data_IF_115248995606
#
_entry.id   IF_115248995606
#
_cell.length_a   1.000
_cell.length_b   1.000
_cell.length_c   1.000
_cell.angle_alpha   90.00
_cell.angle_beta   90.00
_cell.angle_gamma   90.00
#
_symmetry.space_group_name_H-M   'P 1'
#
loop_
_entity.id
_entity.type
_entity.pdbx_description
1 polymer ?
#
# COMPACT_ATOMS: atom_id res chain seq x y z
N UNK A 1 16.19 -47.83 -6.57
CA UNK A 1 16.73 -46.43 -6.56
C UNK A 1 16.13 -45.52 -7.38
N UNK A 2 15.72 -45.96 -8.73
CA UNK A 2 14.97 -45.39 -9.59
C UNK A 2 13.43 -44.14 -8.90
N UNK A 3 12.64 -45.17 -8.46
CA UNK A 3 11.42 -44.64 -7.82
C UNK A 3 11.71 -43.52 -6.93
N UNK A 4 12.78 -43.58 -5.81
CA UNK A 4 13.29 -42.54 -4.85
C UNK A 4 13.69 -41.07 -5.67
N UNK A 5 14.41 -41.84 -6.49
CA UNK A 5 15.03 -40.43 -7.25
C UNK A 5 14.32 -39.73 -7.93
N UNK A 6 13.44 -40.39 -8.98
CA UNK A 6 12.23 -39.92 -9.62
C UNK A 6 11.18 -38.97 -8.82
N UNK A 7 10.89 -39.55 -7.32
CA UNK A 7 10.38 -38.84 -6.49
C UNK A 7 11.14 -37.17 -6.03
N UNK A 8 12.17 -37.30 -6.27
CA UNK A 8 12.71 -35.97 -5.82
C UNK A 8 12.68 -35.12 -6.84
N UNK A 9 13.09 -35.84 -8.23
CA UNK A 9 13.15 -34.74 -9.33
C UNK A 9 11.54 -34.50 -9.76
N UNK A 10 10.42 -34.57 -9.36
CA UNK A 10 9.42 -34.71 -9.24
C UNK A 10 8.88 -33.56 -8.62
N UNK A 11 9.38 -33.89 -7.08
CA UNK A 11 9.22 -32.65 -6.10
C UNK A 11 9.96 -31.58 -6.33
N UNK A 12 11.27 -31.50 -7.10
CA UNK A 12 11.72 -29.79 -7.38
C UNK A 12 11.34 -29.35 -8.88
N UNK A 13 10.87 -30.07 -9.32
CA UNK A 13 9.79 -29.89 -10.62
C UNK A 13 8.67 -28.88 -10.13
N UNK A 14 7.56 -29.99 -9.21
CA UNK A 14 6.39 -29.10 -8.99
C UNK A 14 6.82 -27.35 -8.08
N UNK A 15 7.79 -27.65 -7.51
CA UNK A 15 8.28 -26.59 -6.53
C UNK A 15 8.55 -25.16 -7.26
N UNK A 16 9.40 -25.54 -8.33
CA UNK A 16 9.72 -24.91 -9.67
C UNK A 16 8.19 -24.26 -10.59
N UNK A 17 7.66 -25.11 -11.02
CA UNK A 17 6.76 -24.54 -11.41
C UNK A 17 5.41 -23.93 -10.66
N UNK A 18 5.34 -24.12 -9.49
CA UNK A 18 4.44 -23.36 -8.77
C UNK A 18 4.67 -21.79 -8.68
N UNK A 19 5.86 -21.69 -8.08
CA UNK A 19 6.90 -20.55 -8.66
C UNK A 19 6.24 -19.70 -9.73
N UNK A 20 6.32 -20.29 -10.79
CA UNK A 20 6.05 -19.73 -11.95
C UNK A 20 4.20 -19.52 -12.22
N UNK A 21 4.27 -20.78 -11.69
CA UNK A 21 2.08 -20.56 -11.98
C UNK A 21 1.60 -19.66 -10.95
N UNK A 22 2.33 -18.60 -9.49
CA UNK A 22 1.93 -17.78 -9.08
C UNK A 22 0.75 -16.65 -9.98
N UNK A 23 -0.21 -16.82 -9.06
CA UNK A 23 -1.03 -15.54 -9.65
C UNK A 23 -0.76 -14.47 -9.58
N UNK A 24 -0.75 -13.34 -11.15
CA UNK A 24 -0.92 -11.99 -10.97
C UNK A 24 -1.20 -11.28 -10.44
N UNK A 25 -1.20 -10.17 -9.75
CA UNK A 25 -2.26 -9.04 -9.42
C UNK A 25 -2.32 -8.15 -9.76
N UNK A 26 -3.36 -7.91 -9.83
CA UNK A 26 -3.92 -6.71 -10.95
C UNK A 26 -4.23 -5.23 -10.40
N UNK A 27 -4.33 -5.49 -8.74
CA UNK A 27 -4.73 -4.46 -8.04
C UNK A 27 -3.71 -4.35 -6.82
N UNK A 28 -3.65 -3.21 -6.35
CA UNK A 28 -3.21 -2.78 -4.96
C UNK A 28 -3.75 -3.54 -4.28
N UNK A 29 -2.79 -4.69 -3.61
CA UNK A 29 -3.80 -5.22 -2.28
C UNK A 29 -2.92 -5.65 -1.08
N UNK A 30 -2.79 -5.25 -0.17
CA UNK A 30 -2.07 -5.92 1.32
C UNK A 30 -1.51 -7.40 1.18
N UNK A 31 -3.22 -8.01 1.64
CA UNK A 31 -3.19 -9.60 1.79
C UNK A 31 -2.75 -10.22 0.47
N UNK A 32 -2.66 -9.82 -0.60
CA UNK A 32 -2.39 -10.69 -1.73
C UNK A 32 -0.69 -10.17 -2.22
N UNK A 33 -0.05 -9.27 -2.00
CA UNK A 33 1.27 -9.18 -1.71
C UNK A 33 1.98 -10.17 -0.65
N UNK A 34 1.14 -9.80 0.26
CA UNK A 34 1.50 -11.43 1.49
C UNK A 34 1.69 -12.13 0.93
N UNK A 35 0.62 -12.97 0.38
CA UNK A 35 0.37 -14.04 0.05
C UNK A 35 1.72 -14.44 -1.21
N UNK A 36 1.71 -13.62 -1.96
CA UNK A 36 2.54 -13.76 -3.48
C UNK A 36 3.62 -14.12 -2.59
N UNK A 37 4.48 -13.29 -1.46
CA UNK A 37 6.12 -13.67 -0.94
C UNK A 37 5.84 -14.92 -0.17
N UNK A 38 4.98 -15.03 0.61
CA UNK A 38 5.03 -16.04 1.61
C UNK A 38 4.86 -17.39 0.37
N UNK A 39 4.31 -17.41 -0.42
CA UNK A 39 4.03 -18.22 -1.25
C UNK A 39 5.49 -18.82 -2.09
N UNK A 40 6.33 -17.85 -2.69
CA UNK A 40 7.85 -18.22 -3.44
C UNK A 40 8.67 -18.39 -2.35
N UNK A 41 8.42 -18.01 -1.16
CA UNK A 41 9.54 -18.21 -0.13
C UNK A 41 9.22 -19.47 0.52
N UNK A 42 8.06 -20.09 0.43
CA UNK A 42 7.80 -21.76 0.90
C UNK A 42 8.75 -22.50 -0.08
N UNK A 43 8.22 -21.85 -1.19
CA UNK A 43 9.03 -22.59 -2.54
C UNK A 43 10.59 -22.99 -2.34
N UNK A 44 10.84 -21.45 -2.21
CA UNK A 44 12.37 -21.32 -2.53
C UNK A 44 12.96 -22.36 -1.02
N UNK A 45 12.10 -22.32 0.05
CA UNK A 45 12.85 -23.08 1.61
C UNK A 45 12.72 -24.45 1.34
N UNK A 46 11.66 -25.03 1.01
CA UNK A 46 11.61 -26.23 0.11
C UNK A 46 13.01 -26.53 -0.79
N UNK A 47 12.82 -26.22 -1.71
CA UNK A 47 14.00 -26.01 -2.72
C UNK A 47 15.01 -25.70 -2.08
N UNK A 48 15.99 -25.03 -1.59
CA UNK A 48 17.33 -25.16 -0.59
C UNK A 48 17.12 -26.20 0.33
N UNK A 49 15.69 -26.90 1.25
CA UNK A 49 15.80 -28.15 1.89
C UNK A 49 16.17 -29.64 0.96
N UNK A 50 16.09 -29.67 -0.39
CA UNK A 50 16.17 -30.35 -1.08
C UNK A 50 17.83 -30.34 -2.34
N UNK A 51 18.60 -29.33 -1.64
CA UNK A 51 20.07 -28.69 -1.87
C UNK A 51 20.03 -28.22 -3.05
N UNK A 52 19.14 -28.04 -3.30
CA UNK A 52 19.07 -26.63 -4.53
C UNK A 52 19.67 -25.47 -4.60
N UNK A 53 20.68 -24.50 -5.15
CA UNK A 53 21.10 -23.82 -5.24
C UNK A 53 20.41 -22.30 -5.20
N UNK A 54 19.40 -22.06 -4.30
CA UNK A 54 18.35 -20.96 -4.29
C UNK A 54 19.05 -19.51 -4.02
N UNK A 55 20.14 -19.60 -3.25
CA UNK A 55 21.17 -18.59 -3.15
C UNK A 55 21.49 -17.97 -4.25
N UNK A 56 21.90 -18.61 -5.46
CA UNK A 56 22.08 -18.10 -6.58
C UNK A 56 20.84 -17.44 -7.76
N UNK A 57 19.64 -17.51 -7.08
CA UNK A 57 18.27 -17.23 -8.17
C UNK A 57 17.80 -15.68 -8.22
N UNK A 58 18.71 -15.07 -7.35
CA UNK A 58 17.92 -13.92 -6.47
C UNK A 58 17.37 -13.10 -7.99
N UNK A 59 18.14 -12.67 -9.46
CA UNK A 59 17.57 -12.12 -10.56
C UNK A 59 16.60 -12.76 -11.13
N UNK A 60 16.27 -13.95 -11.18
CA UNK A 60 15.34 -14.90 -11.71
C UNK A 60 14.02 -14.77 -10.77
N UNK A 61 14.36 -14.99 -9.73
CA UNK A 61 13.08 -14.78 -8.49
C UNK A 61 12.58 -13.53 -8.99
N UNK A 62 13.67 -12.61 -8.43
CA UNK A 62 13.06 -10.38 -9.07
C UNK A 62 12.63 -10.64 -9.98
N UNK A 63 12.78 -11.12 -11.60
CA UNK A 63 12.51 -11.01 -12.55
C UNK A 63 10.84 -11.90 -12.08
N UNK A 64 10.42 -13.04 -11.54
CA UNK A 64 9.55 -13.62 -12.02
C UNK A 64 8.04 -12.83 -11.07
N UNK A 65 9.12 -12.25 -9.68
CA UNK A 65 7.76 -11.54 -8.80
C UNK A 65 7.84 -10.33 -9.70
N UNK A 66 8.58 -9.49 -9.96
CA UNK A 66 8.03 -8.14 -11.19
C UNK A 66 7.01 -8.34 -11.61
N UNK A 67 6.91 -9.35 -12.53
CA UNK A 67 6.25 -10.08 -13.24
C UNK A 67 4.90 -10.11 -13.21
N UNK A 68 4.92 -10.44 -11.42
CA UNK A 68 3.48 -10.99 -10.89
C UNK A 68 2.93 -9.64 -10.14
N UNK A 69 4.01 -8.63 -10.24
CA UNK A 69 3.05 -7.02 -9.45
C UNK A 69 2.22 -6.47 -10.09
N UNK A 70 1.33 -5.71 -9.75
CA UNK A 70 0.54 -4.60 -10.20
C UNK A 70 1.33 -3.80 -10.90
N UNK A 71 0.62 -2.41 -11.61
CA UNK A 71 1.35 -1.71 -12.27
C UNK A 71 1.79 -0.56 -11.77
N UNK A 72 0.89 -0.17 -9.97
CA UNK A 72 1.29 0.82 -9.11
C UNK A 72 2.67 0.39 -8.36
N UNK A 73 2.43 -0.89 -7.94
CA UNK A 73 3.18 -1.29 -7.09
C UNK A 73 4.92 -1.80 -7.78
N UNK A 74 4.94 -2.04 -9.21
CA UNK A 74 5.85 -2.03 -9.87
C UNK A 74 6.32 -0.71 -9.78
N UNK A 75 5.85 0.29 -10.16
CA UNK A 75 5.91 1.54 -10.13
C UNK A 75 6.59 2.18 -9.12
N UNK A 76 6.57 1.84 -8.06
CA UNK A 76 6.37 2.20 -6.36
C UNK A 76 8.10 1.63 -6.45
N UNK A 77 8.39 0.42 -6.96
CA UNK A 77 9.33 -0.14 -7.07
C UNK A 77 10.68 0.09 -7.86
N UNK A 78 10.54 0.54 -8.91
CA UNK A 78 11.40 1.17 -10.32
C UNK A 78 12.08 2.50 -9.44
N UNK A 79 10.72 3.47 -8.83
CA UNK A 79 11.27 4.58 -8.15
C UNK A 79 11.88 5.09 -7.27
N UNK A 80 12.17 3.52 -6.21
CA UNK A 80 12.83 2.94 -5.17
C UNK A 80 14.37 2.56 -5.16
N UNK A 81 15.07 2.13 -6.43
CA UNK A 81 15.89 1.80 -6.62
C UNK A 81 16.92 3.08 -6.92
N UNK A 82 17.43 3.05 -6.74
CA UNK A 82 18.53 4.33 -7.16
C UNK A 82 19.55 3.43 -8.14
N UNK A 83 19.91 4.53 -9.31
CA UNK A 83 20.14 3.70 -10.57
C UNK A 83 21.31 3.38 -10.82
N UNK A 84 22.30 2.64 -9.83
CA UNK A 84 23.81 2.13 -10.40
C UNK A 84 23.83 0.94 -9.60
N UNK A 85 22.47 0.36 -8.51
CA UNK A 85 22.85 -0.77 -7.60
C UNK A 85 21.70 -1.49 -8.31
N UNK A 86 22.59 -2.94 -8.95
CA UNK A 86 21.82 -4.38 -9.12
C UNK A 86 20.88 -4.88 -7.89
N UNK A 87 19.67 -4.87 -7.43
CA UNK A 87 18.96 -5.12 -6.42
C UNK A 87 19.16 -6.77 -5.89
N UNK A 88 19.44 -7.01 -4.95
CA UNK A 88 19.08 -8.56 -4.52
C UNK A 88 17.24 -8.74 -4.33
N UNK A 89 17.29 -10.35 -3.46
CA UNK A 89 16.30 -10.56 -3.50
C UNK A 89 15.48 -9.86 -2.59
N UNK A 90 16.55 -9.87 -1.00
CA UNK A 90 16.19 -9.34 0.15
C UNK A 90 15.67 -7.96 -0.19
N UNK A 91 15.92 -7.00 -1.10
CA UNK A 91 16.14 -5.95 -1.07
C UNK A 91 14.40 -5.44 -1.53
N UNK A 92 13.97 -6.55 -2.53
CA UNK A 92 12.44 -6.91 -3.08
C UNK A 92 11.86 -7.04 -1.91
N UNK A 93 12.09 -8.02 -1.21
CA UNK A 93 11.34 -8.58 0.34
C UNK A 93 11.11 -7.68 1.28
N UNK A 94 11.95 -7.17 1.33
CA UNK A 94 11.85 -5.57 2.40
C UNK A 94 11.29 -4.85 1.69
N UNK A 95 11.33 -4.28 0.51
CA UNK A 95 10.45 -3.77 -0.03
C UNK A 95 8.85 -4.00 -0.12
N UNK A 96 8.48 -4.97 -0.51
CA UNK A 96 7.06 -5.46 -0.63
C UNK A 96 6.49 -6.00 0.47
N UNK A 97 7.41 -6.16 1.74
CA UNK A 97 6.91 -5.78 2.82
C UNK A 97 6.34 -5.17 3.46
N UNK A 98 7.06 -4.03 3.56
CA UNK A 98 6.70 -3.00 3.64
C UNK A 98 5.31 -1.71 3.34
N UNK A 99 5.28 -2.47 1.80
CA UNK A 99 4.06 -1.62 0.92
C UNK A 99 2.96 -2.57 1.63
N UNK A 100 3.18 -3.75 1.58
CA UNK A 100 1.74 -4.19 1.82
C UNK A 100 1.78 -4.21 3.51
N UNK A 101 2.25 -3.49 4.14
CA UNK A 101 1.93 -2.81 5.77
C UNK A 101 1.46 -1.75 6.16
N UNK A 102 1.95 -1.03 4.62
CA UNK A 102 1.73 0.61 4.91
C UNK A 102 0.26 0.16 3.81
N UNK A 103 -0.17 -0.12 3.08
CA UNK A 103 -1.63 -0.55 2.35
C UNK A 103 -2.72 -1.11 3.44
N UNK A 104 -1.72 -2.13 4.04
CA UNK A 104 -2.89 -2.06 5.42
C UNK A 104 -3.63 -1.29 6.23
N UNK A 105 -2.11 -0.66 6.92
CA UNK A 105 -2.32 0.82 7.51
C UNK A 105 -3.55 1.63 6.95
N UNK A 106 -3.46 1.88 5.62
CA UNK A 106 -3.99 2.54 4.95
C UNK A 106 -5.69 2.41 5.02
N UNK A 107 -5.90 1.02 4.45
CA UNK A 107 -7.30 0.23 4.55
C UNK A 107 -7.78 0.38 6.26
N UNK A 108 -7.12 0.01 7.07
CA UNK A 108 -7.80 0.18 8.48
C UNK A 108 -8.15 1.51 9.14
N UNK A 109 -7.20 2.68 8.55
CA UNK A 109 -7.72 4.14 9.19
C UNK A 109 -8.74 4.20 7.94
N UNK A 110 -9.22 4.35 6.73
CA UNK A 110 -10.01 4.28 6.00
C UNK A 110 -11.35 3.48 6.79
N UNK A 111 -11.20 2.45 7.28
CA UNK A 111 -12.42 1.54 8.05
C UNK A 111 -13.00 2.46 9.35
N UNK A 112 -12.19 2.56 10.07
CA UNK A 112 -11.95 3.18 11.52
C UNK A 112 -12.59 4.33 10.84
N UNK A 113 -12.68 5.08 10.09
CA UNK A 113 -13.00 6.58 9.62
C UNK A 113 -14.70 6.59 9.05
N UNK A 114 -15.33 5.47 9.31
CA UNK A 114 -16.07 4.76 8.36
C UNK A 114 -17.37 5.03 9.42
N UNK A 115 -16.67 3.77 10.76
CA UNK A 115 -17.31 3.67 11.55
C UNK A 115 -17.35 4.84 12.47
N UNK A 116 -17.01 5.60 13.13
CA UNK A 116 -17.09 7.04 13.55
C UNK A 116 -18.62 7.83 12.85
N UNK A 117 -19.61 7.55 11.19
CA UNK A 117 -20.10 7.88 10.96
C UNK A 117 -21.67 7.00 11.19
N UNK A 118 -21.79 6.01 11.57
CA UNK A 118 -22.57 4.91 11.59
C UNK A 118 -23.24 4.31 12.79
N UNK A 119 -22.63 5.30 13.93
CA UNK A 119 -23.29 4.43 15.44
C UNK A 119 -24.48 5.79 15.57
N UNK A 120 -24.84 6.87 14.79
CA UNK A 120 -25.59 7.94 15.03
C UNK A 120 -27.13 7.03 14.48
N UNK A 121 -27.26 5.92 14.31
CA UNK A 121 -28.74 5.87 13.05
C UNK A 121 -29.49 5.03 13.07
N UNK A 122 -29.41 3.91 14.91
CA UNK A 122 -31.04 2.96 15.07
C UNK A 122 -31.43 2.95 16.26
N UNK A 123 -32.25 4.03 16.62
CA UNK A 123 -33.55 3.45 17.29
C UNK A 123 -34.27 4.93 16.75
N UNK A 124 -35.78 4.29 15.76
CA UNK A 124 -36.78 5.53 15.62
C UNK A 124 -37.23 4.59 14.66
N UNK A 125 -38.51 3.97 14.31
CA UNK A 125 -39.81 3.50 13.78
C UNK A 125 -40.52 5.00 13.83
N UNK A 126 -40.68 5.53 12.45
CA UNK A 126 -42.00 5.94 12.43
C UNK A 126 -41.80 7.05 11.60
N UNK A 127 -42.40 6.87 9.97
CA UNK A 127 -43.66 8.47 9.53
C UNK A 127 -42.98 9.52 8.79
N UNK A 128 -43.48 9.47 7.89
CA UNK A 128 -43.13 10.45 6.76
C UNK A 128 -43.72 11.62 7.47
N UNK A 129 -42.76 12.79 6.91
CA UNK A 129 -42.92 14.23 6.46
C UNK A 129 -42.37 15.36 6.34
N UNK A 130 -42.25 15.92 5.30
CA UNK A 130 -41.65 17.46 5.25
C UNK A 130 -40.19 17.57 5.13
N UNK A 131 -39.80 18.37 4.30
CA UNK A 131 -38.87 19.09 3.78
C UNK A 131 -38.58 20.12 5.02
N UNK A 132 -37.50 20.13 5.84
CA UNK A 132 -36.84 21.31 6.74
C UNK A 132 -35.70 21.78 6.89
N UNK A 133 -35.09 22.89 6.60
CA UNK A 133 -33.55 22.90 6.55
C UNK A 133 -32.87 22.86 8.01
N UNK A 134 -31.89 22.76 7.31
CA UNK A 134 -30.55 22.37 8.67
C UNK A 134 -30.25 24.19 8.92
N UNK A 135 -30.60 24.18 10.28
CA UNK A 135 -30.06 25.25 10.79
C UNK A 135 -28.61 25.18 10.98
N UNK A 136 -27.65 25.79 10.32
CA UNK A 136 -25.74 26.07 10.75
C UNK A 136 -25.90 26.27 11.81
N UNK A 137 -25.89 25.71 13.08
CA UNK A 137 -25.74 26.53 13.88
C UNK A 137 -24.08 27.16 14.37
N UNK A 138 -23.14 27.54 14.24
CA UNK A 138 -21.92 27.23 15.13
C UNK A 138 -20.86 26.97 14.49
N UNK A 139 -20.79 27.90 13.40
CA UNK A 139 -19.29 27.03 12.59
C UNK A 139 -19.04 28.48 13.11
N UNK A 140 -17.70 28.62 14.18
CA UNK A 140 -17.00 29.71 14.11
C UNK A 140 -14.96 29.13 13.95
N UNK A 141 -14.72 30.52 13.19
CA UNK A 141 -13.37 30.07 12.53
C UNK A 141 -12.51 29.42 13.16
N UNK A 142 -11.55 28.75 12.88
CA UNK A 142 -10.43 28.21 13.57
C UNK A 142 -9.67 29.61 14.22
N UNK A 143 -9.39 30.20 12.96
CA UNK A 143 -8.30 31.47 12.93
C UNK A 143 -8.62 32.92 13.69
N UNK A 144 -10.31 33.14 13.83
CA UNK A 144 -10.90 34.41 14.04
C UNK A 144 -11.78 34.32 14.76
N UNK A 145 -12.38 33.50 15.16
CA UNK A 145 -13.05 33.01 15.89
C UNK A 145 -14.69 33.65 15.66
N UNK A 146 -14.96 34.19 14.07
CA UNK A 146 -16.22 34.18 13.51
C UNK A 146 -16.75 33.74 12.95
N UNK A 147 -17.97 33.75 12.66
CA UNK A 147 -18.97 32.60 12.09
C UNK A 147 -19.11 32.54 10.37
N UNK A 148 -18.00 32.28 10.16
CA UNK A 148 -17.35 31.87 9.24
C UNK A 148 -16.49 30.20 8.99
N UNK A 149 -16.35 29.98 7.44
CA UNK A 149 -15.07 28.81 6.98
C UNK A 149 -13.81 28.89 7.15
N UNK A 150 -12.87 28.86 7.73
CA UNK A 150 -11.49 28.77 7.86
C UNK A 150 -10.55 29.66 6.46
N UNK A 151 -11.44 29.08 5.12
CA UNK A 151 -10.67 29.39 4.06
C UNK A 151 -11.57 30.54 3.42
N UNK A 152 -12.69 31.23 3.88
CA UNK A 152 -13.66 32.57 3.24
C UNK A 152 -12.68 33.42 4.44
N UNK A 153 -12.32 33.24 5.56
CA UNK A 153 -11.43 34.09 6.72
C UNK A 153 -10.55 34.78 6.03
N UNK A 154 -10.44 36.29 6.19
CA UNK A 154 -9.56 37.27 5.43
C UNK A 154 -8.18 37.33 6.30
N UNK A 155 -8.18 36.96 7.52
CA UNK A 155 -6.75 37.19 7.98
C UNK A 155 -6.10 36.09 8.13
N UNK A 156 -6.58 34.67 7.49
CA UNK A 156 -5.97 33.06 6.95
C UNK A 156 -5.18 33.84 5.88
N UNK A 157 -6.07 33.97 4.88
CA UNK A 157 -5.67 34.46 3.51
C UNK A 157 -4.77 35.81 3.71
N UNK A 158 -4.35 36.05 4.31
CA UNK A 158 -3.54 37.26 4.64
C UNK A 158 -2.17 36.94 5.16
N UNK A 159 -2.33 35.63 6.30
CA UNK A 159 -1.13 35.19 6.63
C UNK A 159 -0.43 34.14 5.82
N UNK A 160 -1.81 33.84 4.83
CA UNK A 160 -1.02 32.76 3.71
C UNK A 160 -0.37 33.91 2.43
N UNK A 161 -0.62 34.86 2.07
CA UNK A 161 -0.17 36.10 1.36
C UNK A 161 1.03 36.95 1.81
N UNK A 162 1.13 36.68 2.68
CA UNK A 162 2.48 37.20 3.79
C UNK A 162 3.53 36.33 3.69
N UNK A 163 3.36 34.92 3.96
CA UNK A 163 4.46 33.65 3.93
C UNK A 163 4.87 33.42 2.87
N UNK A 164 3.95 33.81 1.53
CA UNK A 164 4.76 34.07 0.01
C UNK A 164 5.85 35.27 -0.70
N UNK A 165 5.38 36.37 0.94
CA UNK A 165 6.17 37.05 -0.30
C UNK A 165 6.96 36.71 0.69
N UNK A 166 7.59 36.63 1.91
CA UNK A 166 8.64 36.71 2.75
C UNK A 166 9.65 35.28 2.53
N UNK A 167 9.42 34.84 1.42
CA UNK A 167 10.03 33.38 0.87
C UNK A 167 10.49 33.90 -0.80
N UNK A 168 10.09 34.72 -1.40
CA UNK A 168 10.32 35.55 -2.44
C UNK A 168 11.46 36.37 -2.30
N UNK A 169 12.03 36.50 -0.83
CA UNK A 169 12.64 37.63 -0.55
C UNK A 169 13.65 37.29 -0.47
N UNK A 170 13.96 35.91 0.50
CA UNK A 170 15.10 34.90 0.83
C UNK A 170 15.62 34.26 -0.24
N UNK A 171 15.41 34.57 -1.71
CA UNK A 171 15.97 33.78 -2.74
C UNK A 171 17.12 34.67 -3.38
N UNK A 172 17.06 36.25 -3.08
CA UNK A 172 17.68 36.99 -3.72
C UNK A 172 18.80 37.65 -3.04
N UNK A 173 19.46 37.49 -1.87
CA UNK A 173 20.67 37.69 -1.75
C UNK A 173 21.72 36.45 -1.15
#
# INVERSE_FOLDING_TARGET
>A
IKERFDNKRWIVQRHIQAIFDVPALHKENHAALRELLNTILKHLRVLKALKRPTESWDDLIIHIIISKLDVSTNKAWETSILDANIPNLKMLMGFLSKRSQALESIQSRALNNQTSNTIHKQTGKLKNTSVTNIPTSNLSCACCKANHQVYHCEEFLNIVVLNLQATKRKEKD
#
